data_IF_902066784224
#
_entry.id   IF_902066784224
#
_cell.length_a   1.000
_cell.length_b   1.000
_cell.length_c   1.000
_cell.angle_alpha   90.00
_cell.angle_beta   90.00
_cell.angle_gamma   90.00
#
_symmetry.space_group_name_H-M   'P 1'
#
loop_
_entity.id
_entity.type
_entity.pdbx_description
1 polymer ?
#
# COMPACT_ATOMS: atom_id res chain seq x y z
N UNK A 1 14.00 -19.16 23.77
CA UNK A 1 13.73 -18.00 23.78
C UNK A 1 13.95 -17.97 22.05
N UNK A 2 12.65 -17.86 21.38
CA UNK A 2 12.88 -17.05 19.63
C UNK A 2 13.61 -15.78 19.60
N UNK A 3 14.50 -16.08 18.82
CA UNK A 3 14.73 -14.75 18.34
C UNK A 3 13.92 -13.55 17.36
N UNK A 4 13.58 -13.27 17.96
CA UNK A 4 12.89 -12.03 16.85
C UNK A 4 13.80 -11.84 16.06
N UNK A 5 13.83 -12.20 14.83
CA UNK A 5 15.27 -11.96 13.56
C UNK A 5 14.15 -10.34 13.40
N UNK A 6 14.43 -9.27 13.31
CA UNK A 6 14.38 -7.66 13.75
C UNK A 6 14.02 -7.52 11.72
N UNK A 7 13.06 -8.38 11.06
CA UNK A 7 12.81 -7.93 10.06
C UNK A 7 12.45 -6.64 9.50
N UNK A 8 13.49 -6.32 8.87
CA UNK A 8 13.19 -4.78 8.20
C UNK A 8 11.74 -4.25 7.45
N UNK A 9 10.98 -3.35 8.25
CA UNK A 9 9.59 -3.02 7.87
C UNK A 9 9.73 -1.90 6.75
N UNK A 10 8.82 -1.92 5.47
CA UNK A 10 8.72 -1.26 4.40
C UNK A 10 7.64 -0.73 4.15
N UNK A 11 7.42 0.49 3.82
CA UNK A 11 6.29 1.46 3.68
C UNK A 11 6.42 1.76 2.38
N UNK A 12 5.06 1.37 1.54
CA UNK A 12 4.61 2.17 0.05
C UNK A 12 3.85 2.49 0.44
N UNK A 13 3.96 3.83 -0.33
CA UNK A 13 2.93 5.00 0.16
C UNK A 13 1.99 4.90 -1.07
N UNK A 14 0.94 5.31 -1.22
CA UNK A 14 0.06 5.51 -2.60
C UNK A 14 -0.05 6.65 -3.22
N UNK A 15 -0.76 6.87 -4.32
CA UNK A 15 -0.68 7.59 -5.48
C UNK A 15 -0.35 9.00 -4.60
N UNK A 16 0.39 10.00 -4.94
CA UNK A 16 0.51 11.34 -4.41
C UNK A 16 0.37 11.77 -3.33
N UNK A 17 1.24 10.17 -2.22
CA UNK A 17 1.24 10.02 -0.91
C UNK A 17 3.14 10.11 -0.74
N UNK A 18 3.36 10.05 0.47
CA UNK A 18 4.93 10.53 1.17
C UNK A 18 4.94 9.73 2.37
N UNK A 19 5.66 9.85 3.16
CA UNK A 19 5.98 9.52 4.66
C UNK A 19 4.94 10.21 4.89
N UNK A 20 4.13 11.02 4.66
CA UNK A 20 3.39 11.45 6.19
C UNK A 20 1.80 10.90 5.92
N UNK A 21 1.15 10.42 5.37
CA UNK A 21 0.11 9.30 5.39
C UNK A 21 0.87 7.87 5.99
N UNK A 22 1.60 7.79 6.57
CA UNK A 22 2.08 6.94 7.87
C UNK A 22 2.25 7.28 8.76
N UNK A 23 2.66 8.84 8.85
CA UNK A 23 2.87 9.32 9.70
C UNK A 23 2.31 9.30 11.52
N UNK A 24 0.59 9.55 11.35
CA UNK A 24 -0.31 9.39 12.55
C UNK A 24 0.45 7.73 12.96
N UNK A 25 0.18 6.53 12.12
CA UNK A 25 0.91 5.59 12.18
C UNK A 25 2.07 5.04 13.07
N UNK A 26 2.84 5.41 12.44
CA UNK A 26 4.20 5.59 13.00
C UNK A 26 4.77 6.08 14.41
N UNK A 27 3.43 7.13 14.96
CA UNK A 27 3.35 7.88 16.40
C UNK A 27 2.68 6.54 16.88
N UNK A 28 2.08 6.37 16.43
CA UNK A 28 0.44 5.24 17.20
C UNK A 28 1.58 4.11 17.48
N UNK A 29 2.57 3.68 16.62
CA UNK A 29 3.21 2.38 17.20
C UNK A 29 4.31 2.57 18.06
N UNK A 30 4.72 4.03 17.91
CA UNK A 30 6.00 4.26 18.78
C UNK A 30 7.53 4.08 18.39
N UNK A 31 7.16 3.71 16.27
CA UNK A 31 8.35 3.49 15.64
C UNK A 31 8.10 3.99 14.32
N UNK A 32 9.34 4.24 13.89
CA UNK A 32 9.38 4.79 12.69
C UNK A 32 10.27 3.45 11.24
N UNK A 33 10.02 3.54 10.22
CA UNK A 33 10.29 2.84 9.30
C UNK A 33 10.42 3.42 7.94
N UNK A 34 11.12 3.34 6.93
CA UNK A 34 11.59 3.36 5.60
C UNK A 34 9.88 3.84 4.79
N UNK A 35 9.67 4.70 4.35
CA UNK A 35 9.03 5.47 3.47
C UNK A 35 8.91 5.55 2.10
N UNK A 36 8.74 4.61 1.25
CA UNK A 36 8.94 4.63 -0.16
C UNK A 36 7.51 5.58 -1.01
N UNK A 37 8.11 6.46 -1.85
CA UNK A 37 7.47 7.33 -2.37
C UNK A 37 7.31 6.48 -4.04
N UNK A 38 6.37 6.34 -4.52
CA UNK A 38 6.29 5.34 -5.67
C UNK A 38 6.85 6.16 -6.83
N UNK A 39 8.05 6.40 -7.62
CA UNK A 39 9.10 7.26 -8.47
C UNK A 39 9.96 6.48 -9.80
N UNK A 40 9.69 6.61 -10.82
CA UNK A 40 10.77 5.82 -11.63
C UNK A 40 10.70 5.26 -12.62
N UNK A 41 9.14 4.71 -12.51
CA UNK A 41 9.02 3.31 -13.18
C UNK A 41 7.15 3.32 -13.36
N UNK A 42 6.74 3.03 -14.76
CA UNK A 42 5.10 3.27 -15.05
C UNK A 42 4.47 1.99 -15.11
N UNK A 43 5.21 1.35 -14.68
CA UNK A 43 4.45 -0.69 -14.98
C UNK A 43 4.63 -1.13 -13.26
N UNK A 44 3.87 -1.74 -12.53
CA UNK A 44 3.78 -2.15 -11.20
C UNK A 44 5.49 -3.37 -11.10
N UNK A 45 5.67 -4.00 -12.52
CA UNK A 45 6.30 -5.02 -12.30
C UNK A 45 7.65 -4.19 -12.36
N UNK A 46 7.52 -3.46 -12.91
CA UNK A 46 8.97 -2.66 -13.25
C UNK A 46 9.05 -1.51 -11.69
N UNK A 47 8.30 -1.11 -10.99
CA UNK A 47 8.12 -0.75 -9.88
C UNK A 47 8.88 -1.54 -8.49
N UNK A 48 8.17 -3.15 -8.63
CA UNK A 48 8.18 -4.37 -7.74
C UNK A 48 9.74 -4.35 -8.33
N UNK A 49 10.37 -4.30 -9.16
CA UNK A 49 12.18 -4.84 -9.36
C UNK A 49 13.15 -3.73 -8.68
N UNK A 50 12.63 -2.72 -9.43
CA UNK A 50 13.61 -1.35 -8.75
C UNK A 50 13.64 -1.22 -7.37
N UNK A 51 12.57 -1.55 -6.67
CA UNK A 51 12.31 -1.55 -4.98
C UNK A 51 13.54 -2.67 -4.38
N UNK A 52 12.88 -4.00 -5.18
CA UNK A 52 13.48 -5.23 -4.84
C UNK A 52 15.35 -5.48 -4.77
N UNK A 53 15.35 -4.36 -5.82
CA UNK A 53 17.07 -4.11 -6.07
C UNK A 53 17.42 -3.42 -5.20
N UNK A 54 17.02 -2.50 -4.27
CA UNK A 54 16.86 -1.51 -3.40
C UNK A 54 16.70 -1.49 -2.36
N UNK A 55 15.95 -2.17 -2.01
CA UNK A 55 15.48 -2.92 -0.82
C UNK A 55 16.20 -4.27 0.05
N UNK A 56 16.32 -4.28 1.34
CA UNK A 56 17.13 -5.42 2.33
C UNK A 56 16.34 -6.92 1.59
N UNK A 57 17.96 -7.83 1.79
CA UNK A 57 17.34 -9.43 0.94
C UNK A 57 16.47 -10.34 1.38
N UNK A 58 15.78 -9.81 2.93
CA UNK A 58 14.44 -9.97 3.66
C UNK A 58 13.58 -9.01 4.53
N UNK A 59 12.32 -8.49 4.01
CA UNK A 59 11.62 -7.48 4.39
C UNK A 59 10.17 -7.81 4.89
N UNK A 60 9.38 -7.38 5.52
CA UNK A 60 8.25 -6.85 5.63
C UNK A 60 7.67 -5.98 5.04
N UNK A 61 6.47 -6.39 3.77
CA UNK A 61 5.84 -4.93 2.92
C UNK A 61 4.89 -4.63 3.71
N UNK A 62 4.21 -2.83 4.12
CA UNK A 62 3.87 -2.45 4.22
C UNK A 62 2.90 -1.77 3.38
N UNK A 63 2.41 -1.47 2.56
CA UNK A 63 1.76 -0.87 0.85
C UNK A 63 0.20 -0.26 1.49
N UNK A 64 0.16 0.85 0.76
CA UNK A 64 -1.31 1.32 1.24
C UNK A 64 -1.50 1.66 -0.63
N UNK A 65 -2.72 1.53 -0.92
CA UNK A 65 -3.69 2.09 -2.15
C UNK A 65 -2.66 1.08 -3.05
N UNK A 66 -2.16 2.19 -4.32
CA UNK A 66 -1.28 1.73 -5.08
C UNK A 66 0.39 0.92 -4.80
N UNK A 67 0.80 1.86 -3.54
CA UNK A 67 2.26 0.68 -2.29
C UNK A 67 1.40 -0.95 -2.35
N UNK A 68 0.34 -0.86 -1.95
CA UNK A 68 -0.12 -2.45 -2.10
C UNK A 68 0.15 -3.28 -3.60
N UNK A 69 -0.95 -2.39 -4.42
CA UNK A 69 -0.56 -3.32 -5.76
C UNK A 69 0.68 -3.38 -5.90
N UNK A 70 1.81 -2.61 -5.61
CA UNK A 70 3.22 -2.97 -6.20
C UNK A 70 3.66 -4.11 -4.96
N UNK A 71 3.27 -4.04 -3.53
CA UNK A 71 3.58 -5.08 -3.20
C UNK A 71 3.29 -6.19 -3.16
N UNK A 72 2.08 -6.29 -3.40
CA UNK A 72 1.19 -8.07 -4.45
C UNK A 72 2.50 -8.62 -6.12
N UNK A 73 3.35 -7.19 -6.44
CA UNK A 73 3.87 -7.76 -7.30
C UNK A 73 5.44 -7.90 -6.88
N UNK A 74 5.92 -7.15 -5.87
CA UNK A 74 7.38 -7.62 -5.28
C UNK A 74 7.20 -8.90 -4.33
N UNK A 75 5.84 -9.69 -4.05
CA UNK A 75 5.93 -10.97 -3.55
C UNK A 75 5.81 -12.01 -4.60
N UNK A 76 5.12 -11.40 -5.70
CA UNK A 76 4.95 -12.23 -7.04
C UNK A 76 6.57 -12.47 -7.87
N UNK A 77 7.20 -11.38 -7.83
CA UNK A 77 8.86 -11.41 -8.38
C UNK A 77 9.46 -12.00 -7.42
N UNK A 78 9.56 -12.25 -5.42
CA UNK A 78 10.62 -12.06 -4.98
C UNK A 78 10.01 -13.08 -3.55
N UNK A 79 9.00 -13.66 -3.60
CA UNK A 79 8.35 -14.82 -2.35
C UNK A 79 9.07 -15.01 -1.33
N UNK A 80 10.62 -15.98 -1.86
CA UNK A 80 11.59 -16.12 -0.43
C UNK A 80 12.30 -14.69 -0.01
N UNK A 81 11.79 -13.43 -0.40
CA UNK A 81 12.39 -12.59 0.61
C UNK A 81 11.99 -11.90 1.19
N UNK A 82 10.07 -11.82 1.26
CA UNK A 82 8.92 -11.02 1.67
C UNK A 82 8.56 -12.24 2.52
N UNK A 83 8.79 -11.14 4.35
CA UNK A 83 8.75 -12.32 5.56
C UNK A 83 7.06 -11.99 5.76
N UNK A 84 6.58 -10.93 5.48
CA UNK A 84 5.25 -10.62 5.77
C UNK A 84 4.47 -9.51 5.16
N UNK A 85 3.46 -9.53 4.51
CA UNK A 85 2.68 -8.78 3.83
C UNK A 85 1.24 -7.67 4.34
N UNK A 86 1.63 -6.77 4.42
CA UNK A 86 0.21 -5.66 4.89
C UNK A 86 -0.16 -5.37 3.89
N UNK A 87 -1.84 -5.29 3.20
CA UNK A 87 -2.15 -4.61 2.14
C UNK A 87 -3.26 -3.58 2.87
N UNK A 88 -2.74 -2.09 2.73
CA UNK A 88 -3.91 -1.13 3.20
C UNK A 88 -5.29 -0.55 1.83
N UNK A 89 -6.19 -0.66 2.05
CA UNK A 89 -6.93 -0.20 0.85
C UNK A 89 -6.38 -0.60 -0.26
N UNK A 90 -6.36 -1.92 -1.01
CA UNK A 90 -6.26 -2.48 -2.01
C UNK A 90 -7.21 -3.03 -2.68
N UNK A 91 -6.54 -3.25 -3.87
CA UNK A 91 -7.38 -4.21 -4.71
C UNK A 91 -6.35 -5.08 -5.38
N UNK A 92 -7.01 -6.60 -5.99
CA UNK A 92 -6.27 -7.35 -6.97
C UNK A 92 -6.80 -7.14 -8.45
N UNK A 93 -7.73 -6.27 -8.06
CA UNK A 93 -8.21 -6.42 -9.60
C UNK A 93 -7.63 -5.31 -10.67
N UNK A 94 -7.87 -5.44 -12.03
CA UNK A 94 -7.65 -4.66 -13.11
C UNK A 94 -8.24 -3.55 -13.16
N UNK A 95 -7.95 -2.43 -13.35
CA UNK A 95 -8.19 -1.28 -13.94
C UNK A 95 -9.47 -1.01 -14.83
N UNK A 96 -10.98 -1.04 -14.40
CA UNK A 96 -11.91 -0.33 -15.45
C UNK A 96 -11.45 0.70 -16.47
N UNK A 97 -11.44 0.20 -17.91
CA UNK A 97 -10.91 1.01 -18.72
C UNK A 97 -11.37 2.70 -18.42
N UNK A 98 -12.39 3.30 -18.22
CA UNK A 98 -13.33 4.42 -18.18
C UNK A 98 -12.46 4.93 -16.53
N UNK A 99 -12.46 4.19 -15.81
CA UNK A 99 -11.79 4.63 -14.62
C UNK A 99 -9.75 4.98 -15.06
N UNK A 100 -9.57 4.19 -15.88
CA UNK A 100 -7.97 4.78 -16.55
C UNK A 100 -8.13 5.59 -17.05
N UNK A 101 -8.87 6.11 -18.12
CA UNK A 101 -9.30 7.22 -18.81
C UNK A 101 -9.37 8.46 -18.06
N UNK A 102 -10.13 8.21 -17.05
CA UNK A 102 -10.63 9.30 -15.89
C UNK A 102 -9.23 10.24 -15.28
N UNK A 103 -9.11 9.08 -14.92
CA UNK A 103 -7.37 9.06 -14.49
C UNK A 103 -6.47 9.78 -15.14
N UNK A 104 -5.96 9.32 -16.12
CA UNK A 104 -5.46 9.94 -17.48
C UNK A 104 -5.51 11.82 -17.22
N UNK A 105 -7.15 12.08 -17.47
CA UNK A 105 -7.40 13.38 -18.03
C UNK A 105 -7.26 13.71 -16.47
N UNK A 106 -6.80 13.34 -15.28
CA UNK A 106 -6.52 14.17 -13.81
C UNK A 106 -5.05 14.73 -14.27
N UNK A 107 -4.71 13.48 -14.54
CA UNK A 107 -2.99 14.31 -14.87
C UNK A 107 -2.82 15.09 -15.64
N UNK A 108 -3.49 15.66 -16.84
CA UNK A 108 -3.80 16.14 -17.90
C UNK A 108 -4.17 18.25 -17.26
N UNK A 109 -4.99 17.79 -15.95
CA UNK A 109 -5.49 18.78 -15.65
C UNK A 109 -4.54 19.17 -14.12
N UNK A 110 -3.64 18.17 -13.79
CA UNK A 110 -3.02 18.49 -12.82
C UNK A 110 -1.56 19.04 -13.66
N UNK A 111 -1.07 18.88 -15.17
CA UNK A 111 -0.23 19.78 -15.65
C UNK A 111 -0.56 20.94 -16.00
N UNK A 112 -2.11 21.58 -15.51
CA UNK A 112 -2.17 23.01 -15.77
C UNK A 112 -1.98 23.50 -14.06
N UNK A 113 -2.87 22.71 -13.14
CA UNK A 113 -3.64 23.46 -11.72
C UNK A 113 -2.38 22.54 -10.71
N UNK A 114 -0.96 22.43 -11.07
CA UNK A 114 -0.94 21.22 -9.82
C UNK A 114 -1.82 19.85 -9.63
N UNK A 115 -0.81 18.75 -9.08
CA UNK A 115 -1.27 17.86 -8.41
C UNK A 115 -2.17 17.47 -7.17
N UNK A 116 -2.07 19.06 -6.74
CA UNK A 116 -2.84 19.09 -5.18
C UNK A 116 -4.95 19.06 -6.01
N UNK A 117 -5.04 19.52 -7.25
CA UNK A 117 -6.62 19.27 -8.23
C UNK A 117 -7.05 18.38 -7.95
N UNK A 118 -6.13 17.14 -8.07
CA UNK A 118 -6.54 15.11 -7.73
C UNK A 118 -7.28 15.79 -6.35
N UNK A 119 -6.42 15.81 -5.58
CA UNK A 119 -7.36 15.53 -4.35
C UNK A 119 -8.67 16.33 -3.96
N UNK A 120 -9.24 17.54 -4.47
CA UNK A 120 -10.80 17.61 -4.86
C UNK A 120 -11.54 17.24 -5.54
N UNK A 121 -11.02 16.29 -6.44
CA UNK A 121 -11.66 15.31 -7.26
C UNK A 121 -12.25 13.62 -6.40
N UNK A 122 -11.11 13.38 -5.66
CA UNK A 122 -11.01 12.42 -4.99
C UNK A 122 -12.01 12.58 -3.78
N UNK A 123 -11.90 13.94 -3.04
CA UNK A 123 -11.96 13.63 -1.69
C UNK A 123 -13.34 12.94 -1.22
N UNK A 124 -14.75 13.57 -1.89
CA UNK A 124 -15.77 12.94 -1.36
C UNK A 124 -15.88 10.86 -1.51
N UNK A 125 -15.11 10.68 -2.57
CA UNK A 125 -14.72 9.24 -2.52
C UNK A 125 -13.45 8.66 -1.34
N UNK A 126 -13.04 9.48 -0.94
CA UNK A 126 -11.33 9.12 -0.01
C UNK A 126 -11.89 9.15 1.44
N UNK A 127 -12.68 9.97 1.90
CA UNK A 127 -13.32 10.60 3.27
C UNK A 127 -14.11 9.99 3.72
N UNK A 128 -13.81 9.46 5.07
CA UNK A 128 -15.36 8.87 5.53
C UNK A 128 -16.15 10.46 5.95
N UNK A 129 -17.54 10.57 6.37
CA UNK A 129 -18.54 10.95 6.10
C UNK A 129 -18.46 12.05 7.64
N UNK A 130 -17.59 11.70 8.68
CA UNK A 130 -17.58 12.49 9.71
C UNK A 130 -16.18 13.20 9.72
N UNK A 131 -15.46 13.07 8.37
CA UNK A 131 -14.24 13.84 7.98
C UNK A 131 -14.39 14.76 7.06
N UNK A 132 -15.73 14.91 6.47
CA UNK A 132 -16.34 15.85 5.38
C UNK A 132 -15.90 16.98 4.99
N UNK A 133 -15.80 17.30 6.41
CA UNK A 133 -15.45 19.20 6.38
C UNK A 133 -13.76 19.24 7.14
N UNK A 134 -13.02 18.06 7.28
CA UNK A 134 -11.83 18.02 7.96
C UNK A 134 -11.14 18.95 6.91
N UNK A 135 -10.44 20.67 7.19
CA UNK A 135 -9.83 21.13 6.13
C UNK A 135 -8.24 21.28 6.76
N UNK A 136 -7.94 20.75 7.90
CA UNK A 136 -6.73 20.29 8.64
C UNK A 136 -6.30 18.94 7.26
N UNK A 137 -7.22 17.92 7.40
CA UNK A 137 -6.76 16.94 6.76
C UNK A 137 -6.63 17.11 5.44
N UNK A 138 -7.33 17.52 4.52
CA UNK A 138 -7.68 18.62 3.18
C UNK A 138 -6.42 19.16 2.89
N UNK A 139 -5.83 20.00 3.96
CA UNK A 139 -4.69 20.64 3.19
C UNK A 139 -3.69 19.80 3.48
N UNK A 140 -2.97 18.98 4.19
CA UNK A 140 -2.25 17.40 4.58
C UNK A 140 -1.91 16.57 3.28
N UNK A 141 -3.10 16.79 3.02
CA UNK A 141 -3.47 15.82 1.33
C UNK A 141 -2.95 16.16 -0.12
N UNK A 142 -3.53 17.63 0.39
CA UNK A 142 -3.55 18.38 -1.02
C UNK A 142 -1.47 18.91 -1.08
N UNK A 143 -1.12 19.09 0.12
CA UNK A 143 0.16 19.60 0.19
C UNK A 143 1.11 17.93 0.14
N UNK A 144 1.13 16.76 0.71
CA UNK A 144 1.49 15.90 0.03
C UNK A 144 1.42 15.63 -1.66
N UNK A 145 0.00 16.03 -2.33
CA UNK A 145 0.01 15.83 -4.06
C UNK A 145 0.76 16.80 -4.46
N UNK A 146 0.73 18.15 -4.00
CA UNK A 146 1.55 19.24 -4.21
C UNK A 146 2.78 18.85 -4.80
N UNK A 147 3.38 18.10 -3.48
CA UNK A 147 5.35 17.90 -3.51
C UNK A 147 5.41 16.77 -4.02
N UNK A 148 4.31 16.22 -4.78
CA UNK A 148 4.79 15.26 -5.82
C UNK A 148 4.93 15.58 -7.12
N UNK A 149 5.95 15.65 -7.69
CA UNK A 149 6.16 15.86 -9.05
C UNK A 149 5.68 15.35 -10.54
N UNK A 150 4.73 15.72 -11.05
CA UNK A 150 4.25 15.60 -12.04
C UNK A 150 4.15 14.28 -13.08
N UNK A 151 5.19 14.04 -13.14
CA UNK A 151 5.84 13.02 -13.86
C UNK A 151 5.81 11.57 -13.33
N UNK A 152 5.89 11.44 -11.72
CA UNK A 152 5.53 11.09 -10.92
C UNK A 152 4.21 10.25 -10.46
N UNK A 153 3.43 11.51 -10.57
CA UNK A 153 1.70 11.21 -10.45
C UNK A 153 1.25 10.46 -11.82
N UNK A 154 2.30 11.07 -12.98
CA UNK A 154 1.22 10.37 -14.54
C UNK A 154 1.94 8.69 -13.83
N UNK A 155 3.00 8.62 -14.05
CA UNK A 155 3.81 7.18 -13.36
C UNK A 155 2.82 6.08 -12.71
N UNK A 156 2.86 6.61 -11.30
CA UNK A 156 1.56 6.28 -10.57
C UNK A 156 -0.04 5.93 -11.07
N UNK A 157 -0.50 6.88 -11.77
CA UNK A 157 -1.35 6.38 -12.73
C UNK A 157 -1.28 5.84 -13.57
N UNK A 158 -0.39 5.97 -14.62
CA UNK A 158 -0.05 4.27 -15.47
C UNK A 158 -0.04 3.02 -14.52
N UNK A 159 1.12 2.98 -13.16
CA UNK A 159 1.11 1.85 -12.25
C UNK A 159 -0.06 0.94 -12.63
N UNK A 160 -1.39 1.90 -11.76
CA UNK A 160 -2.40 1.62 -11.63
C UNK A 160 -3.45 1.41 -13.01
N UNK A 161 -3.50 2.50 -13.67
CA UNK A 161 -4.32 1.45 -14.82
C UNK A 161 -3.75 0.20 -15.92
N UNK A 162 -2.28 -0.22 -15.49
CA UNK A 162 -1.86 -1.25 -16.48
C UNK A 162 -2.05 -2.42 -15.65
N UNK A 163 -2.36 -2.24 -14.60
CA UNK A 163 -2.35 -3.43 -13.20
C UNK A 163 -2.87 -4.30 -14.10
N UNK A 164 -2.02 -5.72 -13.45
CA UNK A 164 -2.98 -6.80 -14.28
C UNK A 164 -3.77 -7.27 -12.99
N UNK A 165 -4.54 -8.87 -13.49
CA UNK A 165 -5.30 -9.05 -12.67
C UNK A 165 -4.27 -10.31 -11.86
N UNK A 166 -4.39 -9.39 -10.71
CA UNK A 166 -3.72 -10.47 -9.43
C UNK A 166 -4.50 -11.59 -8.85
N UNK A 167 -5.81 -11.35 -9.09
CA UNK A 167 -6.54 -12.84 -8.09
C UNK A 167 -5.78 -14.04 -8.36
N UNK A 168 -5.52 -14.24 -9.98
CA UNK A 168 -5.24 -16.01 -10.04
C UNK A 168 -3.81 -16.30 -8.87
N UNK A 169 -3.08 -15.53 -8.37
CA UNK A 169 -1.52 -15.66 -7.33
C UNK A 169 -2.47 -15.23 -6.22
N UNK A 170 -3.00 -15.25 -5.74
CA UNK A 170 -3.20 -14.43 -3.95
C UNK A 170 -3.28 -15.86 -3.15
N UNK A 171 -3.54 -16.95 -3.67
CA UNK A 171 -3.71 -18.29 -3.24
C UNK A 171 -2.15 -18.96 -3.27
N UNK A 172 -1.12 -18.23 -3.57
CA UNK A 172 0.22 -18.57 -3.52
C UNK A 172 1.28 -17.49 -2.51
N UNK A 173 0.20 -16.78 -2.14
CA UNK A 173 0.87 -15.97 -0.87
C UNK A 173 1.22 -16.42 0.31
N UNK A 174 2.05 -17.35 0.78
CA UNK A 174 2.45 -18.25 2.27
C UNK A 174 2.80 -17.05 3.41
N UNK A 175 2.62 -16.08 3.01
CA UNK A 175 3.30 -15.19 4.41
C UNK A 175 2.30 -15.10 5.00
N UNK A 176 2.29 -14.79 6.63
CA UNK A 176 1.27 -13.64 7.11
C UNK A 176 1.20 -12.76 6.52
N UNK A 177 0.06 -12.61 6.45
CA UNK A 177 -0.60 -11.32 5.25
C UNK A 177 -1.94 -10.51 6.10
N UNK A 178 -1.94 -9.56 6.42
CA UNK A 178 -2.79 -8.64 6.56
C UNK A 178 -3.72 -7.89 5.54
N UNK A 179 -5.04 -7.35 5.74
CA UNK A 179 -5.88 -7.06 4.44
C UNK A 179 -6.64 -6.00 5.46
N UNK A 180 -5.70 -4.37 5.28
CA UNK A 180 -6.80 -3.61 6.16
C UNK A 180 -7.46 -2.45 5.29
N UNK A 181 -8.47 -2.11 5.70
CA UNK A 181 -9.18 -0.86 4.91
C UNK A 181 -10.11 0.01 5.84
N UNK A 182 -10.63 0.82 5.42
CA UNK A 182 -11.63 1.96 6.04
C UNK A 182 -13.14 0.79 5.62
N UNK A 183 -13.87 1.16 6.81
CA UNK A 183 -15.29 0.69 6.50
C UNK A 183 -15.99 1.90 5.62
N UNK A 184 -16.14 2.95 5.25
CA UNK A 184 -16.50 4.04 4.63
C UNK A 184 -15.59 4.46 3.41
N UNK A 185 -14.40 3.48 2.76
CA UNK A 185 -13.68 3.44 1.73
C UNK A 185 -14.33 3.71 0.28
N UNK A 186 -14.58 4.34 -0.15
CA UNK A 186 -14.91 4.27 -1.58
C UNK A 186 -14.24 3.99 -3.05
N UNK A 187 -13.31 4.13 -2.71
CA UNK A 187 -11.95 3.83 -3.58
C UNK A 187 -11.74 2.72 -3.67
N UNK A 188 -11.73 1.99 -2.54
CA UNK A 188 -10.90 0.73 -2.60
C UNK A 188 -12.16 -0.30 -1.61
N UNK A 189 -13.21 -0.35 -2.38
CA UNK A 189 -14.38 -0.41 -0.87
C UNK A 189 -14.23 -2.18 -0.12
N UNK A 190 -14.78 -2.24 1.04
CA UNK A 190 -14.65 -3.60 1.79
C UNK A 190 -14.64 -4.38 1.20
N UNK A 191 -15.11 -4.95 0.26
CA UNK A 191 -16.23 -6.15 -0.81
C UNK A 191 -14.44 -6.20 -1.33
N UNK A 192 -13.64 -5.62 -1.64
CA UNK A 192 -12.33 -5.87 -2.29
C UNK A 192 -11.10 -6.42 -1.81
N UNK A 193 -11.11 -5.77 -0.38
CA UNK A 193 -10.75 -6.16 0.44
C UNK A 193 -11.15 -7.69 1.35
N UNK A 194 -11.92 -8.11 1.12
CA UNK A 194 -12.82 -9.25 1.35
C UNK A 194 -12.13 -10.37 0.51
N UNK A 195 -12.61 -9.95 -0.61
CA UNK A 195 -11.44 -10.60 -1.92
C UNK A 195 -10.01 -11.28 -2.18
N UNK A 196 -10.00 -10.20 -1.14
CA UNK A 196 -8.33 -11.20 -1.28
C UNK A 196 -7.77 -11.55 0.13
N UNK A 197 -8.52 -11.39 1.01
CA UNK A 197 -8.53 -12.17 2.16
C UNK A 197 -8.79 -13.25 2.41
N UNK A 198 -10.11 -13.96 1.70
CA UNK A 198 -10.93 -14.81 0.91
C UNK A 198 -10.06 -15.84 0.23
N UNK A 199 -9.03 -15.24 -0.65
CA UNK A 199 -7.97 -15.83 -1.67
C UNK A 199 -6.83 -15.89 -0.87
N UNK A 200 -5.91 -15.39 -0.38
CA UNK A 200 -5.04 -15.26 0.69
C UNK A 200 -4.95 -16.37 1.78
N UNK A 201 -4.75 -17.26 1.65
CA UNK A 201 -4.30 -18.45 2.84
C UNK A 201 -3.87 -17.80 4.32
N UNK A 202 -4.67 -17.82 5.44
CA UNK A 202 -4.39 -17.24 6.69
C UNK A 202 -4.47 -15.83 6.68
N UNK A 203 -4.61 -15.14 5.83
CA UNK A 203 -4.82 -13.76 5.88
C UNK A 203 -5.63 -13.47 6.97
N UNK A 204 -5.43 -12.24 7.77
CA UNK A 204 -6.34 -11.87 8.71
C UNK A 204 -6.54 -10.27 7.78
N UNK A 205 -8.30 -10.31 7.98
CA UNK A 205 -8.95 -8.96 7.57
C UNK A 205 -9.03 -8.09 8.46
N UNK A 206 -8.98 -6.76 8.64
CA UNK A 206 -9.53 -5.66 9.45
C UNK A 206 -9.97 -4.83 8.45
N UNK A 207 -11.63 -4.57 8.83
CA UNK A 207 -12.28 -3.64 8.81
C UNK A 207 -12.42 -2.65 9.43
N UNK A 208 -12.01 -1.34 9.17
CA UNK A 208 -11.77 -0.10 9.77
C UNK A 208 -12.97 0.77 10.79
N UNK A 209 -13.96 0.75 11.18
CA UNK A 209 -15.36 1.95 11.35
C UNK A 209 -14.55 2.93 11.14
N UNK A 210 -15.35 4.04 11.03
CA UNK A 210 -15.07 5.44 10.80
C UNK A 210 -13.76 5.63 10.38
N UNK A 211 -13.57 5.08 8.99
CA UNK A 211 -12.05 5.45 8.31
C UNK A 211 -12.47 4.97 7.06
N UNK A 212 -12.04 6.41 6.04
CA UNK A 212 -12.05 5.96 4.73
C UNK A 212 -11.40 5.29 3.85
N UNK A 213 -10.67 5.97 2.65
CA UNK A 213 -9.17 5.10 2.23
C UNK A 213 -8.10 5.34 2.86
N UNK A 214 -8.31 6.67 3.67
CA UNK A 214 -6.43 6.85 4.25
C UNK A 214 -6.59 6.36 5.57
N UNK A 215 -6.88 5.36 5.84
CA UNK A 215 -7.15 4.25 6.91
C UNK A 215 -6.03 4.82 8.18
N UNK A 216 -4.91 4.78 7.53
CA UNK A 216 -3.78 5.43 9.03
C UNK A 216 -3.74 6.73 9.00
N UNK A 217 -4.33 7.54 8.72
CA UNK A 217 -4.77 9.15 9.18
C UNK A 217 -6.01 9.07 9.77
N UNK A 218 -6.81 8.55 9.23
CA UNK A 218 -8.30 8.19 10.06
C UNK A 218 -8.77 7.80 11.57
N UNK A 219 -7.88 6.45 11.28
CA UNK A 219 -8.14 5.48 12.74
C UNK A 219 -6.29 5.25 12.63
N UNK A 220 -5.66 6.04 13.34
CA UNK A 220 -4.03 5.39 13.61
C UNK A 220 -3.96 4.76 14.55
N UNK A 221 -4.42 4.87 15.78
CA UNK A 221 -4.15 3.42 16.64
C UNK A 221 -4.73 2.35 16.35
N UNK A 222 -6.07 2.21 15.70
CA UNK A 222 -7.27 1.13 15.56
C UNK A 222 -5.68 0.64 14.30
N UNK A 223 -5.31 1.31 13.60
CA UNK A 223 -4.43 0.29 12.45
C UNK A 223 -3.27 0.03 13.02
N UNK A 224 -2.57 0.39 14.08
CA UNK A 224 -1.23 0.55 14.96
C UNK A 224 -0.83 -0.91 15.56
N UNK A 225 -2.96 -1.26 16.18
CA UNK A 225 -2.93 -2.44 16.69
C UNK A 225 -3.05 -3.70 15.72
N UNK A 226 -3.68 -3.20 14.53
CA UNK A 226 -3.45 -4.65 13.37
C UNK A 226 -2.28 -4.66 12.95
N UNK A 227 -1.54 -4.01 12.96
CA UNK A 227 -0.04 -4.40 12.29
C UNK A 227 0.63 -4.43 13.04
N UNK A 228 0.50 -4.14 14.72
CA UNK A 228 1.73 -4.74 15.82
C UNK A 228 1.16 -6.39 15.65
N UNK A 229 0.34 -6.92 15.91
CA UNK A 229 -0.40 -8.24 15.85
C UNK A 229 -0.20 -8.82 14.81
N UNK A 230 -0.15 -8.44 13.37
CA UNK A 230 0.29 -8.66 11.87
C UNK A 230 2.13 -9.09 12.40
N UNK A 231 2.77 -8.06 12.34
CA UNK A 231 4.30 -8.10 13.03
C UNK A 231 4.54 -8.93 13.85
N UNK A 232 3.72 -9.47 15.39
CA UNK A 232 4.06 -10.07 16.09
C UNK A 232 3.96 -11.80 15.37
N UNK A 233 3.29 -12.17 14.64
CA UNK A 233 2.63 -13.51 13.50
C UNK A 233 4.46 -13.76 13.23
N UNK A 234 4.27 -14.88 13.50
CA UNK A 234 5.79 -15.95 13.26
C UNK A 234 6.37 -15.76 11.69
N UNK A 235 6.83 -15.33 10.93
CA UNK A 235 7.33 -15.20 10.03
C UNK A 235 7.87 -16.44 9.22
N UNK A 236 7.80 -16.89 8.21
CA UNK A 236 8.33 -18.05 7.88
C UNK A 236 9.52 -18.54 7.49
N UNK A 237 9.54 -20.04 8.28
CA UNK A 237 11.13 -20.09 7.80
C UNK A 237 11.82 -20.26 6.42
N UNK A 238 12.16 -19.27 5.86
CA UNK A 238 13.05 -19.87 4.34
C UNK A 238 14.38 -20.83 4.75
N UNK A 239 14.00 -21.44 4.00
CA UNK A 239 15.26 -22.37 3.73
C UNK A 239 16.60 -21.67 3.71
N UNK A 240 17.62 -21.61 4.24
CA UNK A 240 18.94 -21.48 4.17
C UNK A 240 19.48 -21.96 3.37
N UNK A 241 19.16 -21.77 2.13
CA UNK A 241 19.76 -22.09 1.05
C UNK A 241 21.19 -22.21 0.90
N UNK A 242 22.39 -21.77 1.31
CA UNK A 242 23.96 -21.76 1.58
C UNK A 242 24.41 -22.39 3.27
N UNK A 243 24.51 -23.28 2.91
CA UNK A 243 25.51 -24.34 3.68
C UNK A 243 26.03 -25.29 2.65
N UNK A 244 26.66 -25.22 1.97
CA UNK A 244 27.38 -26.06 1.13
C UNK A 244 27.96 -25.89 -0.03
N UNK A 245 29.43 -24.77 0.36
CA UNK A 245 30.34 -24.88 -0.91
C UNK A 245 31.78 -24.84 -0.31
N UNK A 246 32.44 -25.43 0.06
CA UNK A 246 34.18 -25.18 0.65
C UNK A 246 34.21 -26.62 1.32
N UNK A 247 34.39 -27.99 1.18
CA UNK A 247 35.53 -28.19 1.45
C UNK A 247 36.64 -28.40 0.70
#
# INVERSE_FOLDING_TARGET
MSEMTDTPLLFLAGTLCDRRVFAPLCRAMGMSAPTVRLEGADSAPEMAARLLAAAPRRLALCGFSLGAIVALEMVAQAPDRIERLALLGCTARPMPESTAVARREAVKVAAREGCASYIATAWDASVPAWRADDAGLRQELEAMAADTPLESFRQQVEIAARRNDSRPRLSQIAVPTLVLCGEEDRVCPPELSREIADAVPGAQLSIVERAGHYVTLDQPDVTAEAIRDWLARPAPKFANRHREVFS
#
